data_IF_372768138475
#
_entry.id   IF_372768138475
#
_cell.length_a   1.000
_cell.length_b   1.000
_cell.length_c   1.000
_cell.angle_alpha   90.00
_cell.angle_beta   90.00
_cell.angle_gamma   90.00
#
_symmetry.space_group_name_H-M   'P 1'
#
loop_
_entity.id
_entity.type
_entity.pdbx_description
1 polymer ?
#
# COMPACT_ATOMS: atom_id res chain seq x y z
N UNK A 1 -67.38 -28.57 -9.93
CA UNK A 1 -65.10 -29.47 -9.67
C UNK A 1 -64.91 -28.35 -9.80
N UNK A 2 -64.99 -28.26 -8.48
CA UNK A 2 -63.99 -28.27 -7.59
C UNK A 2 -62.40 -28.44 -7.76
N UNK A 3 -61.71 -27.53 -7.33
CA UNK A 3 -60.99 -26.92 -6.37
C UNK A 3 -59.50 -28.92 -6.10
N UNK A 4 -58.63 -28.24 -6.87
CA UNK A 4 -57.01 -29.22 -6.74
C UNK A 4 -56.03 -28.12 -7.02
N UNK A 5 -55.22 -28.16 -6.20
CA UNK A 5 -53.91 -27.86 -7.05
C UNK A 5 -52.93 -26.52 -6.82
N UNK A 6 -53.14 -26.18 -6.01
CA UNK A 6 -52.50 -24.60 -5.68
C UNK A 6 -51.92 -25.09 -3.98
N UNK A 7 -50.76 -25.66 -3.98
CA UNK A 7 -49.56 -25.70 -2.97
C UNK A 7 -48.68 -26.65 -3.09
N UNK A 8 -47.77 -26.97 -3.83
CA UNK A 8 -46.16 -27.29 -3.64
C UNK A 8 -45.11 -26.43 -4.58
N UNK A 9 -44.14 -25.57 -4.44
CA UNK A 9 -43.58 -25.66 -3.20
C UNK A 9 -42.82 -24.65 -2.92
N UNK A 10 -42.87 -24.01 -1.82
CA UNK A 10 -41.78 -22.45 -1.37
C UNK A 10 -40.75 -23.14 -0.63
N UNK A 11 -39.84 -23.86 -1.18
CA UNK A 11 -39.25 -24.61 -0.45
C UNK A 11 -37.79 -24.49 -1.22
N UNK A 12 -36.93 -23.38 -1.89
CA UNK A 12 -35.68 -23.13 -2.02
C UNK A 12 -35.07 -22.12 -2.19
N UNK A 13 -35.16 -21.05 -1.26
CA UNK A 13 -34.40 -19.82 -0.96
C UNK A 13 -33.49 -19.34 0.24
N UNK A 14 -32.25 -20.94 0.24
CA UNK A 14 -30.96 -20.71 0.76
C UNK A 14 -29.86 -20.83 -0.44
N UNK A 15 -30.16 -20.35 -1.05
CA UNK A 15 -29.02 -20.30 -2.53
C UNK A 15 -28.35 -19.54 -0.89
N UNK A 16 -27.09 -19.58 -0.40
CA UNK A 16 -26.09 -19.32 -0.16
C UNK A 16 -25.71 -17.98 -0.67
N UNK A 17 -25.69 -16.65 -0.32
CA UNK A 17 -24.74 -15.71 -0.19
C UNK A 17 -23.38 -15.98 0.03
N UNK A 18 -23.24 -16.75 -1.00
CA UNK A 18 -21.62 -16.63 -1.30
C UNK A 18 -21.05 -14.95 -2.07
N UNK A 19 -21.19 -14.32 -1.01
CA UNK A 19 -20.35 -12.89 -0.83
C UNK A 19 -19.06 -12.96 -2.10
N UNK A 20 -19.32 -12.01 -3.46
CA UNK A 20 -18.32 -12.64 -4.54
C UNK A 20 -16.82 -11.73 -3.93
N UNK A 21 -16.33 -13.05 -3.56
CA UNK A 21 -14.92 -12.33 -3.20
C UNK A 21 -14.41 -11.76 -4.35
N UNK A 22 -13.81 -10.64 -3.60
CA UNK A 22 -13.55 -9.16 -5.03
C UNK A 22 -12.36 -10.26 -5.64
N UNK A 23 -11.83 -10.98 -6.40
CA UNK A 23 -11.37 -11.27 -7.73
C UNK A 23 -10.81 -10.15 -8.42
N UNK A 24 -9.24 -9.82 -7.57
CA UNK A 24 -8.26 -9.47 -8.05
C UNK A 24 -8.66 -8.59 -9.87
N UNK A 25 -9.23 -7.38 -9.54
CA UNK A 25 -9.38 -7.02 -10.94
C UNK A 25 -8.32 -6.62 -11.70
N UNK A 26 -7.64 -7.02 -12.46
CA UNK A 26 -6.90 -6.07 -13.93
C UNK A 26 -7.20 -5.24 -13.98
N UNK A 27 -6.44 -3.65 -13.25
CA UNK A 27 -6.25 -2.31 -13.54
C UNK A 27 -5.32 -2.17 -15.18
N UNK A 28 -6.02 -1.88 -16.17
CA UNK A 28 -5.38 -1.11 -17.43
C UNK A 28 -5.04 -0.12 -17.93
N UNK A 29 -4.16 0.69 -17.62
CA UNK A 29 -3.85 1.39 -18.03
C UNK A 29 -2.98 2.16 -19.17
N UNK A 30 -3.08 3.34 -19.80
CA UNK A 30 -2.31 3.46 -21.22
C UNK A 30 -1.07 4.28 -20.61
N UNK A 31 0.21 4.11 -21.16
CA UNK A 31 1.76 4.58 -20.70
C UNK A 31 2.28 5.03 -22.38
N UNK A 32 2.96 6.32 -22.27
CA UNK A 32 3.52 6.53 -23.54
C UNK A 32 4.35 4.89 -24.10
N UNK A 33 4.28 5.15 -25.22
CA UNK A 33 5.74 3.93 -25.92
C UNK A 33 6.55 4.32 -25.76
N UNK A 34 7.17 3.09 -25.65
CA UNK A 34 8.66 3.48 -25.30
C UNK A 34 9.65 3.90 -26.40
N UNK A 35 9.32 3.96 -27.44
CA UNK A 35 9.86 4.42 -28.82
C UNK A 35 8.87 5.33 -30.01
N UNK A 36 9.35 6.38 -30.44
CA UNK A 36 8.39 6.49 -31.57
C UNK A 36 8.82 5.40 -32.46
N UNK A 37 8.33 5.97 -34.26
CA UNK A 37 8.19 5.20 -35.07
C UNK A 37 9.51 5.20 -35.24
N UNK A 38 10.36 6.51 -35.68
CA UNK A 38 11.71 6.37 -35.63
C UNK A 38 12.98 5.21 -34.63
N UNK A 39 12.22 4.70 -33.70
CA UNK A 39 12.95 4.25 -32.40
C UNK A 39 13.67 5.35 -31.50
N UNK A 40 13.19 6.20 -31.63
CA UNK A 40 13.77 7.33 -30.37
C UNK A 40 12.96 6.81 -29.32
N UNK A 41 13.79 6.67 -28.40
CA UNK A 41 13.99 6.63 -27.16
C UNK A 41 12.86 7.47 -26.44
N UNK A 42 11.96 7.20 -25.90
CA UNK A 42 11.38 7.98 -24.85
C UNK A 42 12.00 8.73 -23.75
N UNK A 43 12.01 10.67 -23.64
CA UNK A 43 13.21 10.87 -22.52
C UNK A 43 12.07 11.21 -21.32
N UNK A 44 10.81 12.33 -21.63
CA UNK A 44 9.94 12.79 -20.59
C UNK A 44 8.69 12.13 -21.14
N UNK A 45 7.93 11.54 -19.32
CA UNK A 45 6.41 11.55 -19.76
C UNK A 45 5.46 12.02 -18.68
N UNK A 46 5.17 12.34 -18.51
CA UNK A 46 3.69 12.89 -17.66
C UNK A 46 2.19 12.61 -18.27
N UNK A 47 1.19 12.05 -17.03
CA UNK A 47 0.03 12.50 -16.92
C UNK A 47 -0.57 13.45 -16.51
N UNK A 48 -1.92 14.01 -17.31
CA UNK A 48 -2.16 15.33 -16.69
C UNK A 48 -3.52 14.91 -16.70
N UNK A 49 -4.46 14.79 -15.28
CA UNK A 49 -5.65 14.15 -14.80
C UNK A 49 -6.65 15.21 -15.27
N UNK A 50 -6.11 16.59 -15.59
CA UNK A 50 -7.28 18.12 -16.12
C UNK A 50 -7.53 18.05 -17.25
N UNK A 51 -6.70 17.42 -18.72
CA UNK A 51 -6.77 17.18 -19.94
C UNK A 51 -7.37 15.97 -19.98
N UNK A 52 -6.70 14.71 -19.48
CA UNK A 52 -7.12 13.72 -19.08
C UNK A 52 -6.10 12.59 -20.56
N UNK A 53 -4.90 13.43 -20.60
CA UNK A 53 -3.93 13.58 -21.69
C UNK A 53 -2.48 12.92 -21.31
N UNK A 54 -1.58 11.93 -21.78
CA UNK A 54 -0.67 11.70 -21.42
C UNK A 54 0.27 12.28 -22.76
N UNK A 55 0.98 13.36 -22.15
CA UNK A 55 2.08 13.69 -22.86
C UNK A 55 3.72 12.63 -22.78
N UNK A 56 4.07 12.77 -24.05
CA UNK A 56 5.20 11.92 -24.45
C UNK A 56 6.72 12.65 -24.97
N UNK A 57 7.74 12.92 -24.53
CA UNK A 57 8.52 13.38 -25.42
C UNK A 57 9.99 12.73 -26.12
N UNK A 58 9.97 12.35 -27.25
CA UNK A 58 11.02 12.12 -27.60
C UNK A 58 12.29 12.34 -28.25
N UNK A 59 12.78 12.81 -27.39
CA UNK A 59 14.43 13.92 -27.61
C UNK A 59 15.75 13.44 -28.41
N UNK A 60 15.91 13.51 -29.82
CA UNK A 60 16.44 13.33 -30.59
C UNK A 60 17.73 13.55 -30.52
N UNK A 61 18.30 15.03 -29.60
CA UNK A 61 19.39 15.13 -29.13
C UNK A 61 19.19 15.53 -28.00
N UNK A 62 20.65 16.03 -26.97
CA UNK A 62 20.63 16.57 -25.45
C UNK A 62 19.52 17.99 -25.92
N UNK A 63 18.76 18.45 -24.79
CA UNK A 63 18.14 19.07 -24.57
C UNK A 63 16.92 19.53 -25.63
N UNK A 64 16.92 18.95 -26.48
CA UNK A 64 15.51 18.70 -27.47
C UNK A 64 14.27 18.31 -26.84
N UNK A 65 13.34 19.82 -27.56
CA UNK A 65 11.82 20.04 -27.26
C UNK A 65 10.89 19.77 -28.02
N UNK A 66 11.26 19.46 -29.24
CA UNK A 66 10.88 19.56 -30.41
C UNK A 66 9.62 18.77 -30.68
N UNK A 67 10.08 17.93 -30.33
CA UNK A 67 9.96 16.07 -31.04
C UNK A 67 8.60 15.05 -29.26
N UNK A 68 7.49 15.35 -29.46
CA UNK A 68 6.55 15.20 -28.75
C UNK A 68 5.14 14.90 -29.00
N UNK A 69 4.28 13.83 -28.55
CA UNK A 69 3.49 13.05 -28.87
C UNK A 69 2.41 13.39 -27.77
N UNK A 70 1.23 13.87 -28.08
CA UNK A 70 -0.07 13.14 -26.80
C UNK A 70 -1.19 12.37 -27.13
N UNK A 71 -1.57 11.83 -26.22
CA UNK A 71 -2.71 10.82 -26.47
C UNK A 71 -3.37 10.95 -25.47
N UNK A 72 -4.40 10.28 -25.68
CA UNK A 72 -5.70 10.11 -24.59
C UNK A 72 -5.21 9.39 -23.87
N UNK A 73 -5.41 9.35 -22.61
CA UNK A 73 -5.02 8.57 -21.04
C UNK A 73 -6.26 7.79 -21.02
N UNK A 74 -7.27 7.81 -21.49
CA UNK A 74 -8.91 6.34 -21.51
C UNK A 74 -8.58 5.77 -22.80
N UNK A 75 -8.48 5.87 -24.14
CA UNK A 75 -8.54 5.90 -25.01
C UNK A 75 -7.25 4.91 -25.63
N UNK A 76 -6.19 5.28 -25.44
CA UNK A 76 -4.80 5.36 -25.81
C UNK A 76 -4.37 6.07 -27.36
N UNK A 77 -5.35 7.09 -27.47
CA UNK A 77 -5.25 7.13 -28.92
C UNK A 77 -4.67 8.56 -29.29
N UNK A 78 -3.78 8.47 -30.53
CA UNK A 78 -2.82 9.67 -30.77
C UNK A 78 -3.89 10.90 -30.77
N UNK A 79 -3.98 11.93 -29.99
CA UNK A 79 -4.59 12.98 -30.34
C UNK A 79 -3.55 14.32 -31.13
N UNK A 80 -2.31 14.59 -30.78
CA UNK A 80 -1.43 15.79 -31.21
C UNK A 80 -0.07 14.60 -31.25
N UNK A 81 1.04 15.18 -32.88
CA UNK A 81 1.86 14.68 -33.41
C UNK A 81 2.48 15.75 -33.95
N UNK A 82 3.79 16.09 -32.53
CA UNK A 82 4.33 17.59 -32.85
C UNK A 82 6.15 16.51 -33.36
N UNK A 83 6.07 15.77 -33.48
CA UNK A 83 7.48 15.13 -33.61
C UNK A 83 7.36 14.64 -35.48
N UNK A 84 6.80 15.35 -36.16
CA UNK A 84 6.66 15.55 -37.44
C UNK A 84 5.46 14.91 -38.11
N UNK A 85 5.19 14.56 -39.76
CA UNK A 85 4.32 13.65 -40.06
C UNK A 85 4.31 12.44 -39.82
N UNK A 86 3.55 11.62 -38.68
CA UNK A 86 2.98 10.67 -38.77
C UNK A 86 4.17 9.93 -37.86
N UNK A 87 4.94 10.46 -37.28
CA UNK A 87 6.21 9.97 -36.35
C UNK A 87 5.76 9.61 -35.28
N UNK A 88 5.00 10.06 -34.45
CA UNK A 88 4.29 9.16 -33.16
C UNK A 88 3.34 8.49 -33.74
N UNK A 89 3.53 6.95 -32.71
CA UNK A 89 2.76 6.12 -32.68
C UNK A 89 1.72 6.22 -32.79
N UNK A 90 0.43 5.34 -33.77
CA UNK A 90 -0.42 5.89 -33.17
C UNK A 90 -1.62 5.83 -32.23
N UNK A 91 -1.19 4.75 -30.99
CA UNK A 91 -1.55 4.84 -29.80
C UNK A 91 -0.63 4.32 -29.23
N UNK A 92 -0.79 4.72 -27.43
CA UNK A 92 -0.09 4.18 -26.69
C UNK A 92 -0.11 2.97 -26.30
N UNK A 93 0.83 2.57 -25.11
CA UNK A 93 1.01 1.31 -24.72
C UNK A 93 -0.15 1.03 -23.81
N UNK A 94 -0.99 -0.08 -23.99
CA UNK A 94 -1.38 -0.59 -22.71
C UNK A 94 -0.34 -1.53 -21.59
N UNK A 95 -0.72 -1.01 -20.44
CA UNK A 95 -0.30 -1.54 -19.38
C UNK A 95 -1.43 -1.96 -18.59
N UNK A 96 -1.49 -3.48 -18.09
CA UNK A 96 -2.40 -4.07 -17.36
C UNK A 96 -1.35 -4.57 -15.76
N UNK A 97 -2.16 -4.32 -14.62
CA UNK A 97 -1.50 -4.93 -13.62
C UNK A 97 -2.33 -5.59 -12.92
N UNK A 98 -1.99 -6.41 -11.86
CA UNK A 98 -3.11 -7.23 -10.84
C UNK A 98 -3.58 -6.02 -10.11
N UNK A 99 -4.29 -6.03 -9.50
CA UNK A 99 -4.84 -5.30 -8.46
C UNK A 99 -4.44 -6.16 -7.57
N UNK A 100 -3.44 -5.10 -6.24
CA UNK A 100 -3.25 -5.75 -5.05
C UNK A 100 -4.10 -6.32 -4.68
N UNK A 101 -4.03 -7.59 -3.45
CA UNK A 101 -5.41 -8.35 -2.84
C UNK A 101 -5.61 -7.53 -1.66
N UNK A 102 -7.20 -7.36 -1.24
CA UNK A 102 -7.85 -6.87 -0.40
C UNK A 102 -6.65 -6.71 0.48
N UNK A 103 -6.41 -5.95 1.40
CA UNK A 103 -5.46 -5.94 2.69
C UNK A 103 -6.15 -6.69 3.44
N UNK A 104 -6.07 -7.94 4.16
CA UNK A 104 -6.90 -9.02 4.85
C UNK A 104 -6.72 -8.26 6.12
N UNK A 105 -7.75 -8.40 6.33
CA UNK A 105 -7.78 -7.56 7.79
C UNK A 105 -7.53 -8.60 8.89
N UNK A 106 -6.37 -8.41 9.13
CA UNK A 106 -5.78 -9.48 10.15
C UNK A 106 -6.73 -9.28 11.38
N UNK A 107 -7.30 -9.92 12.43
CA UNK A 107 -7.47 -9.83 13.38
C UNK A 107 -6.52 -9.24 14.31
N UNK A 108 -6.40 -8.38 15.17
CA UNK A 108 -5.16 -7.89 15.54
C UNK A 108 -5.22 -9.09 16.53
N UNK A 109 -4.10 -9.52 17.02
CA UNK A 109 -4.33 -10.70 17.71
C UNK A 109 -4.05 -9.83 19.29
N UNK A 110 -4.39 -10.47 20.72
CA UNK A 110 -4.29 -9.19 21.86
C UNK A 110 -3.00 -9.30 22.02
N UNK A 111 -1.97 -9.84 21.22
CA UNK A 111 -0.91 -9.50 21.68
C UNK A 111 -0.12 -8.68 20.56
N UNK A 112 -0.55 -7.92 19.65
CA UNK A 112 -0.45 -6.81 18.73
C UNK A 112 -0.98 -5.54 19.04
N UNK A 113 -2.34 -5.90 20.10
CA UNK A 113 -2.88 -4.80 20.52
C UNK A 113 -2.13 -4.16 21.92
N UNK A 114 -1.00 -5.52 22.85
CA UNK A 114 -0.55 -5.10 23.62
C UNK A 114 0.82 -4.56 23.29
N UNK A 115 1.76 -4.98 22.22
CA UNK A 115 2.74 -4.28 22.36
C UNK A 115 2.63 -3.03 21.47
N UNK A 116 1.65 -2.53 20.55
CA UNK A 116 0.99 -1.33 19.92
C UNK A 116 1.03 -0.56 21.52
N UNK A 117 0.76 -0.70 22.81
CA UNK A 117 -0.24 -0.33 23.75
C UNK A 117 1.50 0.35 24.57
N UNK A 118 2.22 -0.96 24.63
CA UNK A 118 3.53 -1.15 25.30
C UNK A 118 4.49 0.67 24.33
N UNK A 119 4.65 0.20 23.32
CA UNK A 119 5.30 1.15 22.09
C UNK A 119 4.68 2.82 22.72
N UNK A 120 3.35 2.57 22.01
CA UNK A 120 2.99 4.08 22.26
C UNK A 120 3.29 4.62 24.01
N UNK A 121 3.47 3.77 25.19
CA UNK A 121 3.84 4.13 26.77
C UNK A 121 5.37 4.58 26.43
N UNK A 122 6.54 3.87 25.43
CA UNK A 122 7.95 3.86 25.35
C UNK A 122 7.52 5.76 24.85
N UNK A 123 7.44 6.04 24.05
CA UNK A 123 6.79 7.29 23.06
C UNK A 123 6.30 8.48 23.89
N UNK A 124 5.16 8.18 24.88
CA UNK A 124 4.99 9.02 25.71
C UNK A 124 5.57 9.11 26.56
N UNK A 125 6.45 8.19 26.88
CA UNK A 125 7.70 8.62 28.28
C UNK A 125 8.85 8.93 28.02
N UNK A 126 8.67 9.95 26.98
CA UNK A 126 10.06 10.26 26.27
C UNK A 126 10.97 10.49 27.43
N UNK A 127 12.61 9.57 26.84
CA UNK A 127 13.60 10.03 27.61
C UNK A 127 13.12 9.88 28.98
N UNK A 128 12.89 8.53 29.90
CA UNK A 128 13.36 8.36 30.99
C UNK A 128 14.75 9.15 31.73
N UNK A 129 14.43 10.17 32.63
CA UNK A 129 15.67 11.29 32.71
C UNK A 129 16.50 10.04 33.53
N UNK A 130 17.68 9.90 33.17
CA UNK A 130 18.67 9.22 34.15
C UNK A 130 18.61 8.86 35.57
N UNK A 131 18.33 9.90 36.23
CA UNK A 131 17.88 10.17 37.26
C UNK A 131 17.38 9.16 38.16
N UNK A 132 16.05 8.73 37.39
CA UNK A 132 15.00 7.88 38.42
C UNK A 132 15.84 6.41 37.94
N UNK A 133 16.50 6.20 37.06
CA UNK A 133 16.99 4.52 36.78
C UNK A 133 18.00 4.33 38.47
N UNK A 134 18.79 5.58 38.36
CA UNK A 134 20.24 5.67 39.39
C UNK A 134 19.34 5.29 40.71
N UNK A 135 18.13 6.02 40.95
CA UNK A 135 17.96 6.09 42.39
C UNK A 135 16.78 4.59 42.54
N UNK A 136 16.40 3.57 41.72
CA UNK A 136 16.17 2.13 41.87
C UNK A 136 17.20 1.20 42.07
N UNK A 137 18.20 1.70 41.21
CA UNK A 137 19.19 0.77 41.76
C UNK A 137 20.28 0.58 43.17
N UNK A 138 20.15 1.87 43.42
CA UNK A 138 20.95 2.41 44.78
C UNK A 138 20.11 1.88 46.31
N UNK A 139 18.47 1.66 45.77
CA UNK A 139 17.61 1.18 46.78
C UNK A 139 17.71 -0.28 46.61
N UNK A 140 18.02 -1.27 45.86
CA UNK A 140 18.29 -2.05 45.86
C UNK A 140 19.50 -2.98 46.33
N UNK A 141 20.29 -2.21 46.36
CA UNK A 141 22.09 -2.36 47.02
C UNK A 141 21.73 -2.41 48.62
N UNK A 142 21.08 -1.04 48.76
CA UNK A 142 21.23 -0.91 50.55
C UNK A 142 20.47 -2.18 51.22
N UNK A 143 19.44 -2.64 49.99
CA UNK A 143 18.71 -3.79 51.07
C UNK A 143 19.35 -5.38 50.89
N UNK A 144 20.68 -5.47 50.28
CA UNK A 144 21.61 -6.56 49.75
C UNK A 144 22.38 -6.44 50.92
N UNK A 145 23.09 -5.40 51.39
CA UNK A 145 24.35 -4.91 52.60
C UNK A 145 23.28 -5.23 53.94
N UNK A 146 21.85 -4.69 54.39
CA UNK A 146 21.37 -4.94 55.45
C UNK A 146 21.47 -6.61 55.72
N UNK A 147 20.93 -7.06 54.57
CA UNK A 147 21.07 -8.93 54.81
C UNK A 147 22.18 -9.65 55.33
N UNK A 148 22.86 -9.07 54.90
CA UNK A 148 24.36 -9.45 54.75
C UNK A 148 25.03 -9.61 56.26
N UNK A 149 24.55 -8.08 56.94
CA UNK A 149 24.94 -8.04 58.39
C UNK A 149 24.46 -9.08 59.14
N UNK A 150 23.28 -9.17 58.93
CA UNK A 150 22.12 -10.10 59.68
C UNK A 150 22.88 -11.17 59.72
N UNK A 151 23.41 -11.90 58.71
CA UNK A 151 23.67 -13.60 58.52
C UNK A 151 24.82 -13.42 59.55
N UNK A 152 25.99 -12.61 59.76
CA UNK A 152 27.23 -12.65 60.23
C UNK A 152 27.66 -12.02 61.30
N UNK A 153 25.96 -12.54 62.48
CA UNK A 153 26.25 -11.96 63.97
C UNK A 153 25.17 -13.75 64.66
N UNK A 154 24.88 -14.53 63.75
CA UNK A 154 24.28 -16.25 64.23
C UNK A 154 25.46 -17.50 63.96
N UNK A 155 26.75 -17.13 63.90
CA UNK A 155 27.89 -17.84 63.86
C UNK A 155 28.78 -17.87 64.94
N UNK A 156 28.40 -17.21 66.38
CA UNK A 156 29.28 -17.20 67.33
C UNK A 156 28.47 -17.60 69.09
N UNK A 157 27.75 -18.92 68.90
CA UNK A 157 27.45 -19.70 69.78
C UNK A 157 27.56 -21.13 69.64
#
# INVERSE_FOLDING_TARGET
>A
MLLAGLLVAFSAALLARADPMPSAGLICDYICPYDDKLNVVIGVHYYTSITNTLYCRYPRESGDTEHWCVYDYTLGSLSVDNDGPGQCRSGATRHCTVAPPPPRNKRSTLVDVINARRNARREANGVVPDAVSKRAALRKRSRVMERGVADSLSDEE
#
